data_IF_054434791307
#
_entry.id   IF_054434791307
#
_cell.length_a   1.000
_cell.length_b   1.000
_cell.length_c   1.000
_cell.angle_alpha   90.00
_cell.angle_beta   90.00
_cell.angle_gamma   90.00
#
_symmetry.space_group_name_H-M   'P 1'
#
loop_
_entity.id
_entity.type
_entity.pdbx_description
1 polymer ?
#
# COMPACT_ATOMS: atom_id res chain seq x y z
N UNK A 1 23.22 85.90 -4.20
CA UNK A 1 23.92 84.84 -3.99
C UNK A 1 23.39 83.53 -3.58
N UNK A 2 23.62 82.69 -3.60
CA UNK A 2 23.49 81.10 -3.29
C UNK A 2 21.74 80.63 -3.50
N UNK A 3 22.23 79.75 -4.83
CA UNK A 3 21.35 78.71 -4.95
C UNK A 3 21.15 77.37 -4.17
N UNK A 4 19.92 77.37 -3.77
CA UNK A 4 19.98 75.72 -3.37
C UNK A 4 19.24 75.01 -4.29
N UNK A 5 19.62 74.08 -4.92
CA UNK A 5 19.14 72.78 -5.85
C UNK A 5 18.16 72.32 -5.08
N UNK A 6 16.91 71.63 -5.41
CA UNK A 6 16.38 70.94 -4.60
C UNK A 6 16.00 69.14 -5.89
N UNK A 7 16.77 68.46 -5.40
CA UNK A 7 16.77 67.13 -5.52
C UNK A 7 15.46 66.60 -5.59
N UNK A 8 14.61 66.44 -6.34
CA UNK A 8 13.46 65.61 -6.03
C UNK A 8 13.41 63.92 -6.37
N UNK A 9 14.09 63.35 -5.25
CA UNK A 9 14.11 61.87 -5.46
C UNK A 9 12.99 61.14 -5.86
N UNK A 10 12.23 60.66 -6.95
CA UNK A 10 11.41 59.59 -7.36
C UNK A 10 12.01 58.51 -6.57
N UNK A 11 10.85 57.93 -5.46
CA UNK A 11 11.12 57.07 -5.02
C UNK A 11 10.11 56.25 -5.60
N UNK A 12 10.48 55.04 -6.53
CA UNK A 12 9.84 53.74 -7.37
C UNK A 12 9.82 52.70 -6.19
N UNK A 13 8.77 52.86 -5.46
CA UNK A 13 8.02 51.92 -4.52
C UNK A 13 7.76 50.17 -5.62
N UNK A 14 8.62 49.65 -6.07
CA UNK A 14 8.83 48.23 -6.61
C UNK A 14 8.53 47.42 -5.35
N UNK A 15 7.09 47.03 -5.24
CA UNK A 15 6.34 46.03 -4.14
C UNK A 15 6.83 44.59 -4.87
N UNK A 16 7.45 44.00 -4.29
CA UNK A 16 8.03 42.48 -4.33
C UNK A 16 6.65 41.97 -3.74
N UNK A 17 5.60 41.35 -4.60
CA UNK A 17 4.74 40.52 -3.82
C UNK A 17 5.21 38.91 -3.49
N UNK A 18 5.97 38.92 -2.58
CA UNK A 18 6.63 37.41 -2.19
C UNK A 18 5.48 36.67 -2.08
N UNK A 19 4.58 36.02 -2.51
CA UNK A 19 3.69 35.09 -2.46
C UNK A 19 4.74 34.14 -1.33
N UNK A 20 4.95 34.01 -0.37
CA UNK A 20 5.07 32.83 0.36
C UNK A 20 3.87 31.83 0.65
N UNK A 21 3.73 31.36 -0.59
CA UNK A 21 2.99 29.88 0.12
C UNK A 21 3.67 29.05 0.90
N UNK A 22 3.23 28.87 1.89
CA UNK A 22 3.63 28.03 3.40
C UNK A 22 3.38 26.76 2.33
N UNK A 23 4.23 26.06 1.66
CA UNK A 23 4.20 24.29 2.12
C UNK A 23 3.52 24.43 3.84
N UNK A 24 2.98 23.68 4.12
CA UNK A 24 2.91 22.88 5.13
C UNK A 24 3.90 22.36 5.25
N UNK A 25 5.05 22.33 5.86
CA UNK A 25 5.91 21.13 6.04
C UNK A 25 5.37 20.05 6.81
N UNK A 26 4.59 19.07 6.09
CA UNK A 26 4.16 17.72 6.99
C UNK A 26 5.69 17.44 8.33
N UNK A 27 5.29 17.35 9.47
CA UNK A 27 6.02 17.14 10.47
C UNK A 27 6.73 15.87 10.06
N UNK A 28 8.06 15.45 10.00
CA UNK A 28 8.60 14.58 9.64
C UNK A 28 8.42 13.11 10.61
N UNK A 29 7.92 12.93 10.76
CA UNK A 29 7.06 11.76 11.76
C UNK A 29 5.42 11.09 11.85
N UNK A 30 4.80 11.85 10.30
CA UNK A 30 3.14 11.75 10.34
C UNK A 30 3.11 10.28 9.63
N UNK A 31 1.73 9.93 9.69
CA UNK A 31 1.31 8.94 9.02
C UNK A 31 -0.16 9.21 8.78
N UNK A 32 -0.31 9.11 7.40
CA UNK A 32 -1.45 8.96 6.84
C UNK A 32 -2.69 8.26 7.09
N UNK A 33 -3.90 8.53 8.19
CA UNK A 33 -4.51 7.81 8.28
C UNK A 33 -5.95 7.47 7.84
N UNK A 34 -6.24 6.58 7.08
CA UNK A 34 -7.59 6.61 5.72
C UNK A 34 -8.64 6.40 6.26
N UNK A 35 -9.33 7.03 6.01
CA UNK A 35 -11.29 7.21 6.48
C UNK A 35 -11.33 6.97 5.12
N UNK A 36 -13.26 6.52 5.41
CA UNK A 36 -13.89 6.13 4.16
C UNK A 36 -14.93 7.20 4.20
N UNK A 37 -15.25 8.38 3.01
CA UNK A 37 -16.29 9.24 2.58
C UNK A 37 -17.85 9.04 3.13
N UNK A 38 -18.70 9.58 3.43
CA UNK A 38 -20.12 9.10 3.84
C UNK A 38 -20.28 8.40 2.41
N UNK A 39 -20.69 9.03 0.95
CA UNK A 39 -20.99 8.57 -0.09
C UNK A 39 -20.26 7.32 -0.34
N UNK A 40 -19.16 6.59 0.32
CA UNK A 40 -18.79 5.12 0.08
C UNK A 40 -17.96 5.26 -1.60
N UNK A 41 -17.11 6.47 -1.92
CA UNK A 41 -16.96 6.39 -3.30
C UNK A 41 -15.30 6.64 -2.89
N UNK A 42 -14.66 6.84 -1.97
CA UNK A 42 -13.25 7.20 -1.86
C UNK A 42 -12.91 7.08 -0.37
N UNK A 43 -11.44 6.47 -0.07
CA UNK A 43 -10.42 7.10 1.14
C UNK A 43 -10.15 8.36 1.24
N UNK A 44 -10.15 8.91 2.27
CA UNK A 44 -9.27 10.29 2.41
C UNK A 44 -8.14 10.34 3.64
N UNK A 45 -7.03 10.26 3.10
CA UNK A 45 -5.93 10.39 4.16
C UNK A 45 -6.36 11.77 5.07
N UNK A 46 -6.02 11.40 6.46
CA UNK A 46 -6.10 12.87 7.96
C UNK A 46 -4.63 12.52 8.41
N UNK A 47 -3.84 13.17 8.07
CA UNK A 47 -2.46 13.30 8.85
C UNK A 47 -2.18 12.83 10.54
N UNK A 48 -1.72 12.22 10.68
CA UNK A 48 -1.71 12.10 12.57
C UNK A 48 -0.27 11.79 12.91
N UNK A 49 0.05 11.91 13.92
CA UNK A 49 1.61 11.61 14.72
C UNK A 49 1.36 9.71 15.10
N UNK A 50 2.18 9.11 14.71
CA UNK A 50 1.78 8.06 15.52
C UNK A 50 2.50 7.91 16.54
N UNK A 51 1.76 7.17 17.82
CA UNK A 51 2.03 6.40 18.94
C UNK A 51 2.22 5.60 19.02
N UNK A 52 3.51 5.12 20.26
CA UNK A 52 4.45 3.91 20.25
C UNK A 52 5.53 4.03 20.45
N UNK A 53 6.49 3.29 21.26
CA UNK A 53 8.05 3.00 20.88
C UNK A 53 7.93 1.87 20.51
N UNK A 54 7.45 0.92 20.46
CA UNK A 54 7.55 -0.49 19.64
C UNK A 54 6.73 -0.49 18.31
N UNK A 55 6.87 -1.34 16.97
CA UNK A 55 6.03 -2.13 16.20
C UNK A 55 4.90 -2.52 16.45
N UNK A 56 4.85 -3.19 17.60
CA UNK A 56 3.37 -3.86 18.69
C UNK A 56 2.45 -2.61 18.91
N UNK A 57 2.92 -1.26 19.68
CA UNK A 57 2.11 -0.54 20.04
C UNK A 57 1.71 0.73 18.89
N UNK A 58 2.87 0.75 17.84
CA UNK A 58 2.39 1.73 16.35
C UNK A 58 1.11 0.71 16.08
N UNK A 59 1.14 -1.00 15.65
CA UNK A 59 0.18 -1.13 14.88
C UNK A 59 -0.65 -1.03 15.94
N UNK A 60 -0.78 -1.50 16.92
CA UNK A 60 -1.96 -1.26 17.98
C UNK A 60 -2.83 0.25 17.96
N UNK A 61 -2.21 1.61 17.77
CA UNK A 61 -2.07 2.66 17.60
C UNK A 61 -3.04 2.49 16.73
N UNK A 62 -2.21 2.14 14.84
CA UNK A 62 -3.05 2.89 14.14
C UNK A 62 -4.41 1.84 13.24
N UNK A 63 -4.24 0.58 14.22
CA UNK A 63 -5.69 -0.48 14.26
C UNK A 63 -7.07 0.63 15.16
N UNK A 64 -6.27 1.26 16.33
CA UNK A 64 -7.30 2.38 16.98
C UNK A 64 -8.32 3.19 16.35
N UNK A 65 -6.90 3.85 15.48
CA UNK A 65 -7.42 5.17 15.17
C UNK A 65 -8.41 4.71 13.56
N UNK A 66 -7.92 4.12 13.10
CA UNK A 66 -8.99 2.83 11.80
C UNK A 66 -10.35 2.41 12.60
N UNK A 67 -10.47 2.65 13.79
CA UNK A 67 -12.18 1.91 14.35
C UNK A 67 -12.72 3.27 14.63
N UNK A 68 -11.78 4.19 15.49
CA UNK A 68 -12.55 5.86 15.90
C UNK A 68 -13.12 6.66 14.35
N UNK A 69 -14.34 7.05 15.01
CA UNK A 69 -14.34 8.18 13.76
C UNK A 69 -13.98 9.12 13.74
N UNK A 70 -13.38 10.06 12.55
CA UNK A 70 -12.65 11.62 12.49
C UNK A 70 -13.82 12.43 12.86
N UNK A 71 -13.12 13.52 13.08
CA UNK A 71 -13.57 14.49 13.21
C UNK A 71 -13.96 15.23 12.43
N UNK A 72 -14.08 14.58 10.92
CA UNK A 72 -14.83 15.50 10.00
C UNK A 72 -15.54 14.57 9.84
N UNK A 73 -16.68 15.08 9.85
CA UNK A 73 -18.47 14.60 9.90
C UNK A 73 -18.45 14.72 8.02
N UNK A 74 -17.82 14.25 7.22
CA UNK A 74 -17.72 13.83 6.13
C UNK A 74 -17.14 12.79 5.93
N UNK A 75 -16.54 12.54 6.94
CA UNK A 75 -15.87 11.11 7.02
C UNK A 75 -16.05 9.43 7.82
N UNK A 76 -15.78 8.40 7.33
CA UNK A 76 -16.17 7.68 8.89
C UNK A 76 -15.27 6.71 8.88
N UNK A 77 -15.12 6.04 10.00
CA UNK A 77 -14.15 4.66 9.96
C UNK A 77 -14.35 3.72 9.10
N UNK A 78 -13.15 3.17 8.62
CA UNK A 78 -13.26 1.74 7.75
C UNK A 78 -14.02 0.72 8.57
N UNK A 79 -13.60 0.57 9.23
CA UNK A 79 -13.62 -0.65 10.50
C UNK A 79 -15.57 -0.17 11.36
N UNK A 80 -16.01 -0.25 10.58
CA UNK A 80 -18.04 -0.27 10.95
C UNK A 80 -18.43 -0.78 10.59
N UNK A 81 -19.49 -2.03 11.66
CA UNK A 81 -20.21 -2.58 11.52
C UNK A 81 -20.17 -4.02 11.39
N UNK A 82 -18.54 -4.25 11.73
CA UNK A 82 -17.37 -5.45 12.14
C UNK A 82 -16.55 -5.37 13.05
N UNK A 83 -16.06 -6.14 13.69
CA UNK A 83 -14.86 -5.85 14.55
C UNK A 83 -13.98 -6.98 13.94
N UNK A 84 -12.55 -6.45 14.75
CA UNK A 84 -11.67 -6.98 14.22
C UNK A 84 -11.37 -7.59 15.92
N UNK A 85 -11.05 -8.99 15.45
CA UNK A 85 -11.20 -10.55 16.12
C UNK A 85 -10.25 -10.27 17.41
N UNK A 86 -9.07 -10.23 16.35
CA UNK A 86 -7.46 -10.95 16.60
C UNK A 86 -6.64 -9.99 15.52
N UNK A 87 -5.66 -10.03 16.38
CA UNK A 87 -4.33 -9.26 15.35
C UNK A 87 -2.99 -9.32 15.51
N UNK A 88 -1.86 -9.93 14.97
CA UNK A 88 -0.29 -10.10 15.09
C UNK A 88 0.38 -9.58 13.86
N UNK A 89 1.98 -9.51 14.41
CA UNK A 89 2.72 -9.18 13.15
C UNK A 89 4.04 -10.20 12.96
N UNK A 90 4.00 -10.84 12.14
CA UNK A 90 4.82 -11.54 12.03
C UNK A 90 5.93 -11.66 11.10
N UNK A 91 7.26 -11.26 10.92
CA UNK A 91 8.14 -10.76 10.16
C UNK A 91 7.79 -9.23 9.79
N UNK A 92 7.46 -9.04 8.18
CA UNK A 92 7.24 -7.78 8.20
C UNK A 92 5.50 -7.96 7.61
N UNK A 93 4.43 -8.78 8.23
CA UNK A 93 3.53 -8.98 8.01
C UNK A 93 2.09 -8.64 9.09
N UNK A 94 1.46 -7.20 8.64
CA UNK A 94 0.10 -7.65 9.58
C UNK A 94 -0.83 -8.70 9.17
N UNK A 95 -1.33 -10.02 9.89
CA UNK A 95 -2.16 -10.09 9.95
C UNK A 95 -3.40 -9.53 10.76
N UNK A 96 -4.45 -9.68 10.29
CA UNK A 96 -5.96 -9.13 11.04
C UNK A 96 -7.08 -9.99 10.53
N UNK A 97 -7.56 -10.83 12.08
CA UNK A 97 -8.54 -11.77 12.07
C UNK A 97 -9.86 -10.52 12.22
N UNK A 98 -10.94 -10.57 11.09
CA UNK A 98 -11.97 -9.80 10.96
C UNK A 98 -13.10 -10.43 12.04
N UNK A 99 -14.31 -9.96 12.21
CA UNK A 99 -15.63 -10.77 12.28
C UNK A 99 -16.54 -11.29 11.41
N UNK A 100 -17.45 -12.10 11.26
CA UNK A 100 -17.89 -12.60 10.47
C UNK A 100 -18.81 -11.78 9.70
N UNK A 101 -19.07 -10.71 10.66
CA UNK A 101 -20.08 -9.58 9.75
C UNK A 101 -19.14 -8.78 8.85
N UNK A 102 -17.94 -9.02 8.79
CA UNK A 102 -17.16 -8.36 7.40
C UNK A 102 -18.09 -8.91 5.89
N UNK A 103 -17.98 -10.08 6.06
CA UNK A 103 -18.43 -10.79 4.72
C UNK A 103 -20.08 -10.45 4.66
N UNK A 104 -20.69 -9.38 5.03
CA UNK A 104 -21.78 -8.67 4.76
C UNK A 104 -21.39 -7.32 4.11
N UNK A 105 -20.73 -6.43 4.08
CA UNK A 105 -20.29 -6.00 3.03
C UNK A 105 -20.53 -5.63 1.61
N UNK A 106 -21.05 -4.82 1.43
CA UNK A 106 -21.01 -4.25 -0.12
C UNK A 106 -19.36 -4.71 -1.14
N UNK A 107 -19.46 -5.29 -2.04
CA UNK A 107 -18.23 -5.46 -2.99
C UNK A 107 -17.46 -3.88 -2.88
N UNK A 108 -18.43 -2.61 -2.92
CA UNK A 108 -17.90 -1.24 -3.18
C UNK A 108 -17.07 -1.02 -1.87
N UNK A 109 -17.93 -1.58 -0.63
CA UNK A 109 -17.38 -0.98 0.63
C UNK A 109 -16.46 -1.77 1.46
N UNK A 110 -16.07 -2.99 1.09
CA UNK A 110 -15.39 -4.00 1.28
C UNK A 110 -14.07 -3.67 0.60
N UNK A 111 -14.08 -2.92 -0.46
CA UNK A 111 -12.57 -2.56 -1.60
C UNK A 111 -12.00 -1.43 -0.77
N UNK A 112 -12.94 -0.48 -0.43
CA UNK A 112 -12.87 0.75 0.53
C UNK A 112 -12.53 0.62 1.74
N UNK A 113 -12.50 -0.33 2.05
CA UNK A 113 -12.41 -0.80 4.26
C UNK A 113 -10.64 -1.27 3.84
N UNK A 114 -10.73 -2.30 2.98
CA UNK A 114 -9.20 -2.75 2.71
C UNK A 114 -8.34 -1.54 2.28
N UNK A 115 -8.08 -1.26 1.37
CA UNK A 115 -7.73 0.05 0.94
C UNK A 115 -7.41 1.11 2.07
N UNK A 116 -8.57 0.79 2.88
CA UNK A 116 -7.80 2.53 3.96
C UNK A 116 -6.89 1.76 4.95
N UNK A 117 -7.41 0.68 5.32
CA UNK A 117 -6.81 -0.64 6.35
C UNK A 117 -4.97 -0.79 6.25
N UNK A 118 -5.05 -1.25 4.82
CA UNK A 118 -3.58 -1.49 4.00
C UNK A 118 -2.92 -0.47 3.91
N UNK A 119 -3.63 0.87 2.97
CA UNK A 119 -3.04 2.11 2.89
C UNK A 119 -2.05 2.78 4.18
N UNK A 120 -3.06 2.72 5.86
CA UNK A 120 -2.40 3.16 6.50
C UNK A 120 -1.47 2.09 7.28
N UNK A 121 -1.86 1.34 7.45
CA UNK A 121 -0.78 0.16 8.35
C UNK A 121 0.71 -0.02 7.54
N UNK A 122 0.59 -0.43 6.76
CA UNK A 122 1.95 -0.35 5.93
C UNK A 122 2.98 1.06 5.76
N UNK A 123 2.11 2.09 6.65
CA UNK A 123 3.08 3.19 6.58
C UNK A 123 4.34 2.69 7.71
N UNK A 124 3.58 2.30 8.68
CA UNK A 124 4.33 1.34 9.71
C UNK A 124 5.56 0.78 9.57
N UNK A 125 7.08 1.64 9.99
CA UNK A 125 7.85 0.85 9.50
C UNK A 125 8.14 -0.63 10.34
N UNK A 126 8.46 -1.68 9.73
CA UNK A 126 8.32 -2.92 9.37
C UNK A 126 6.92 -3.60 9.33
N UNK A 127 5.95 -3.20 9.04
CA UNK A 127 5.07 -3.30 8.42
C UNK A 127 4.55 -3.11 6.76
N UNK A 128 5.17 -4.29 5.75
CA UNK A 128 5.44 -4.14 4.49
C UNK A 128 3.92 -4.54 3.95
N UNK A 129 3.04 -5.70 4.84
CA UNK A 129 1.92 -6.61 3.80
C UNK A 129 0.72 -6.59 5.41
N UNK A 130 -0.40 -6.82 4.60
CA UNK A 130 -1.85 -6.48 5.44
C UNK A 130 -1.99 -7.88 4.89
N UNK A 131 -2.84 -8.66 5.57
CA UNK A 131 -3.13 -10.07 5.70
C UNK A 131 -4.42 -9.86 6.13
N UNK A 132 -5.73 -10.09 5.64
CA UNK A 132 -7.09 -10.43 6.50
C UNK A 132 -7.18 -11.84 5.95
N UNK A 133 -7.97 -12.47 7.44
CA UNK A 133 -9.05 -13.41 7.58
C UNK A 133 -10.34 -13.36 8.53
N UNK A 134 -11.27 -13.78 7.87
CA UNK A 134 -12.60 -13.43 8.36
C UNK A 134 -12.89 -14.89 9.48
N UNK A 135 -12.62 -14.58 10.48
CA UNK A 135 -13.32 -16.15 11.23
C UNK A 135 -12.33 -16.80 11.22
N UNK A 136 -11.10 -16.74 11.19
CA UNK A 136 -10.23 -17.34 11.53
C UNK A 136 -10.07 -18.25 9.87
N UNK A 137 -11.27 -17.93 9.17
CA UNK A 137 -11.15 -18.29 7.33
C UNK A 137 -10.72 -17.11 6.37
N UNK A 138 -9.21 -17.78 5.68
CA UNK A 138 -8.49 -16.72 4.67
C UNK A 138 -9.81 -16.02 3.43
N UNK A 139 -9.65 -14.50 3.40
CA UNK A 139 -10.11 -13.73 2.87
C UNK A 139 -10.42 -14.31 1.25
N UNK A 140 -11.81 -14.57 0.83
CA UNK A 140 -11.84 -15.27 -0.78
C UNK A 140 -12.21 -13.59 -1.42
N UNK A 141 -11.72 -13.58 -2.72
CA UNK A 141 -12.76 -12.75 -3.87
C UNK A 141 -13.50 -12.99 -3.95
N UNK A 142 -14.79 -12.50 -5.56
CA UNK A 142 -15.93 -12.77 -5.57
C UNK A 142 -16.02 -14.09 -6.61
N UNK A 143 -14.68 -14.66 -6.67
CA UNK A 143 -14.56 -15.79 -7.61
C UNK A 143 -14.23 -17.11 -7.10
N UNK A 144 -14.12 -16.76 -5.51
CA UNK A 144 -13.29 -17.38 -4.49
C UNK A 144 -12.12 -17.65 -4.17
N UNK A 145 -11.35 -16.88 -5.34
CA UNK A 145 -10.06 -17.16 -5.17
C UNK A 145 -9.08 -16.54 -3.47
N UNK A 146 -8.14 -17.25 -2.80
CA UNK A 146 -7.87 -16.28 -1.89
C UNK A 146 -7.40 -15.22 -1.85
N UNK A 147 -7.49 -14.27 -0.90
CA UNK A 147 -6.80 -13.09 -1.19
C UNK A 147 -5.78 -13.05 -0.40
N UNK A 148 -4.07 -12.73 -1.13
CA UNK A 148 -3.07 -12.75 -0.64
C UNK A 148 -2.81 -11.76 0.36
N UNK A 149 -1.17 -11.30 0.76
CA UNK A 149 -0.90 -10.13 1.58
C UNK A 149 -0.60 -9.63 0.68
N UNK A 150 -1.55 -7.98 1.15
CA UNK A 150 -1.64 -6.86 0.57
C UNK A 150 -0.90 -5.50 0.93
N UNK A 151 -0.35 -4.76 -0.02
CA UNK A 151 0.42 -3.56 -0.27
C UNK A 151 -0.37 -2.42 -0.75
N UNK A 152 0.37 -1.17 -0.26
CA UNK A 152 -0.43 0.15 -0.34
C UNK A 152 -0.83 0.56 -2.15
N UNK A 153 -0.01 -0.42 -2.89
CA UNK A 153 0.20 0.23 -4.16
C UNK A 153 -0.95 -0.79 -5.16
N UNK A 154 -1.47 -1.69 -4.49
CA UNK A 154 -2.65 -2.33 -4.80
C UNK A 154 -4.01 -1.60 -5.16
N UNK A 155 -3.97 -0.47 -4.39
CA UNK A 155 -5.27 0.16 -3.95
C UNK A 155 -4.82 1.75 -4.36
N UNK A 156 -4.66 1.93 -5.69
CA UNK A 156 -4.38 2.96 -7.07
C UNK A 156 -5.90 3.69 -6.33
N UNK A 157 -5.86 5.19 -6.71
CA UNK A 157 -7.11 6.21 -6.55
C UNK A 157 -8.00 6.40 -7.34
N UNK A 158 -7.68 5.30 -8.34
CA UNK A 158 -8.65 5.43 -9.31
C UNK A 158 -9.94 4.61 -9.43
N UNK A 159 -10.96 5.24 -8.41
CA UNK A 159 -12.38 4.82 -8.60
C UNK A 159 -12.90 3.74 -9.67
N UNK A 160 -12.81 2.31 -9.66
CA UNK A 160 -13.58 1.82 -10.16
C UNK A 160 -12.57 0.67 -10.60
N UNK A 161 -11.54 0.61 -10.69
CA UNK A 161 -10.41 -0.62 -11.41
C UNK A 161 -10.32 -1.84 -10.40
N UNK A 162 -9.84 -2.91 -10.74
CA UNK A 162 -10.27 -4.00 -10.25
C UNK A 162 -9.15 -4.07 -9.02
N UNK A 163 -8.84 -4.50 -7.79
CA UNK A 163 -8.16 -4.43 -6.81
C UNK A 163 -7.57 -5.57 -7.62
N UNK A 164 -5.99 -4.97 -7.20
CA UNK A 164 -4.91 -6.38 -7.24
C UNK A 164 -4.53 -6.72 -5.71
N UNK A 165 -4.95 -8.07 -5.47
CA UNK A 165 -4.06 -9.03 -4.48
C UNK A 165 -2.83 -9.25 -4.56
N UNK A 166 -1.62 -9.02 -3.81
CA UNK A 166 -0.18 -9.77 -4.40
C UNK A 166 -0.20 -11.80 -3.56
N UNK A 167 -0.06 -12.29 -4.49
CA UNK A 167 0.19 -13.44 -4.03
C UNK A 167 1.98 -13.97 -3.48
N UNK A 168 1.73 -14.90 -3.12
CA UNK A 168 3.36 -14.88 -2.94
C UNK A 168 3.34 -16.79 -3.21
N UNK A 169 3.96 -16.78 -3.83
CA UNK A 169 4.39 -18.56 -4.45
C UNK A 169 5.46 -18.86 -4.55
N UNK A 170 5.91 -20.10 -4.59
CA UNK A 170 7.52 -20.84 -5.05
C UNK A 170 6.96 -21.96 -6.31
N UNK A 171 8.05 -21.09 -7.18
CA UNK A 171 8.00 -21.84 -8.52
C UNK A 171 9.24 -22.81 -8.70
N UNK A 172 8.68 -23.94 -9.69
CA UNK A 172 10.03 -25.01 -9.63
C UNK A 172 10.10 -24.45 -11.06
N UNK A 173 11.07 -23.83 -11.83
CA UNK A 173 11.70 -23.42 -13.21
C UNK A 173 12.50 -24.21 -13.65
N UNK A 174 12.37 -24.72 -14.79
CA UNK A 174 13.13 -25.38 -15.78
C UNK A 174 14.63 -24.74 -16.74
N UNK A 175 15.60 -24.42 -16.53
CA UNK A 175 16.72 -23.93 -17.06
C UNK A 175 17.97 -24.49 -18.05
N UNK A 176 18.27 -24.50 -18.79
CA UNK A 176 19.21 -25.28 -19.58
C UNK A 176 20.67 -25.26 -19.18
N UNK A 177 21.71 -25.92 -19.26
CA UNK A 177 23.08 -25.94 -19.04
C UNK A 177 23.66 -24.79 -20.44
N UNK A 178 24.74 -24.51 -20.15
CA UNK A 178 25.50 -24.12 -21.38
C UNK A 178 25.48 -24.85 -22.90
N UNK A 179 25.72 -25.95 -22.76
CA UNK A 179 25.46 -26.91 -24.26
C UNK A 179 23.62 -26.61 -24.47
N UNK A 180 22.99 -26.33 -23.86
CA UNK A 180 21.55 -26.84 -24.25
C UNK A 180 20.88 -28.33 -24.18
N UNK A 181 21.61 -28.83 -23.79
CA UNK A 181 21.25 -30.54 -23.93
C UNK A 181 20.55 -31.09 -22.40
N UNK A 182 20.66 -30.41 -21.41
CA UNK A 182 19.79 -30.48 -19.99
C UNK A 182 19.40 -29.65 -19.81
N UNK A 183 18.27 -29.79 -19.01
CA UNK A 183 17.19 -29.09 -17.95
C UNK A 183 17.50 -29.55 -17.02
N UNK A 184 17.23 -28.13 -15.77
CA UNK A 184 17.85 -28.22 -14.70
C UNK A 184 16.76 -27.61 -13.98
N UNK A 185 16.37 -28.34 -13.09
CA UNK A 185 15.18 -27.56 -12.24
C UNK A 185 15.69 -26.78 -11.06
N UNK A 186 15.15 -25.39 -11.02
CA UNK A 186 16.13 -24.43 -9.80
C UNK A 186 14.60 -23.89 -9.07
N UNK A 187 14.36 -24.23 -7.57
CA UNK A 187 13.14 -23.72 -7.01
C UNK A 187 13.45 -22.28 -7.15
N UNK A 188 12.60 -21.09 -7.35
CA UNK A 188 12.77 -19.67 -7.23
C UNK A 188 12.72 -19.43 -5.51
N UNK A 189 13.08 -18.50 -4.92
CA UNK A 189 13.00 -17.86 -3.90
C UNK A 189 11.22 -17.45 -3.68
N UNK A 190 10.67 -17.19 -3.20
CA UNK A 190 9.58 -17.09 -3.09
C UNK A 190 9.29 -15.36 -3.78
N UNK A 191 8.15 -15.78 -4.79
CA UNK A 191 7.80 -14.72 -5.75
C UNK A 191 6.64 -13.76 -5.41
N UNK A 192 6.70 -12.52 -5.18
CA UNK A 192 5.66 -11.86 -5.06
C UNK A 192 4.75 -11.33 -6.49
N UNK A 193 3.43 -11.52 -6.55
CA UNK A 193 3.13 -11.39 -7.85
C UNK A 193 1.61 -10.95 -7.79
N UNK A 194 1.08 -9.99 -8.42
CA UNK A 194 -0.03 -9.34 -8.71
C UNK A 194 -1.36 -10.82 -8.74
N UNK A 195 -2.26 -10.59 -7.94
CA UNK A 195 -3.53 -11.91 -8.58
C UNK A 195 -4.35 -11.53 -9.93
N UNK A 196 -3.77 -10.69 -10.71
CA UNK A 196 -4.76 -10.13 -11.61
C UNK A 196 -3.60 -10.73 -13.15
N UNK A 197 -2.22 -11.62 -12.73
CA UNK A 197 -1.50 -12.12 -13.48
C UNK A 197 -1.98 -13.76 -13.18
N UNK A 198 -1.87 -13.86 -14.43
CA UNK A 198 -2.30 -15.73 -14.29
C UNK A 198 -0.95 -16.30 -14.58
N UNK A 199 -0.97 -17.25 -13.50
CA UNK A 199 0.45 -17.98 -13.26
C UNK A 199 1.27 -18.26 -14.44
N UNK A 200 0.15 -19.11 -15.56
CA UNK A 200 1.28 -19.00 -16.70
C UNK A 200 1.82 -17.67 -17.31
N UNK A 201 1.46 -16.55 -17.45
CA UNK A 201 1.60 -15.04 -17.47
C UNK A 201 3.33 -15.08 -16.71
N UNK A 202 3.20 -15.29 -14.96
CA UNK A 202 4.03 -15.15 -14.00
C UNK A 202 5.53 -16.46 -14.69
N UNK A 203 4.92 -17.72 -14.30
CA UNK A 203 5.60 -18.29 -15.11
C UNK A 203 6.59 -18.14 -16.26
N UNK A 204 6.07 -17.74 -17.52
CA UNK A 204 6.58 -17.34 -19.16
C UNK A 204 7.51 -16.25 -18.95
N UNK A 205 6.99 -14.86 -17.82
CA UNK A 205 8.08 -13.95 -17.31
C UNK A 205 9.23 -14.22 -16.59
N UNK A 206 9.19 -15.31 -16.09
CA UNK A 206 10.24 -15.83 -15.24
C UNK A 206 11.42 -16.74 -15.75
N UNK A 207 10.87 -17.31 -16.92
CA UNK A 207 11.57 -18.10 -18.07
C UNK A 207 12.23 -17.23 -18.98
N UNK A 208 11.66 -16.37 -19.09
CA UNK A 208 12.84 -15.21 -20.10
C UNK A 208 13.45 -14.38 -18.69
N UNK A 209 13.02 -13.89 -17.95
CA UNK A 209 14.04 -13.20 -16.94
C UNK A 209 15.40 -14.14 -16.77
N UNK A 210 15.28 -15.37 -16.71
CA UNK A 210 16.29 -16.43 -16.64
C UNK A 210 16.62 -17.28 -15.03
N UNK A 211 17.45 -17.35 -14.84
CA UNK A 211 17.81 -17.76 -13.39
C UNK A 211 18.68 -16.66 -12.86
N UNK A 212 17.67 -16.84 -10.95
CA UNK A 212 18.63 -15.79 -10.36
C UNK A 212 20.45 -15.96 -10.40
N UNK A 213 21.26 -15.14 -10.12
CA UNK A 213 22.39 -14.84 -9.72
C UNK A 213 23.18 -15.72 -9.44
N UNK A 214 22.60 -16.52 -8.16
CA UNK A 214 23.22 -17.41 -7.49
C UNK A 214 23.18 -18.81 -8.64
N UNK A 215 22.40 -18.63 -10.16
CA UNK A 215 23.14 -19.63 -10.75
C UNK A 215 23.56 -19.65 -12.05
N UNK A 216 24.46 -18.95 -12.06
CA UNK A 216 25.82 -18.13 -12.85
C UNK A 216 26.03 -19.00 -14.19
N UNK A 217 25.64 -20.89 -13.81
CA UNK A 217 25.59 -21.62 -15.33
C UNK A 217 24.54 -22.11 -15.73
N UNK A 218 23.57 -21.27 -15.53
CA UNK A 218 22.33 -21.77 -16.34
C UNK A 218 21.31 -20.75 -17.30
N UNK A 219 21.06 -20.97 -17.89
CA UNK A 219 20.71 -20.10 -19.23
C UNK A 219 19.24 -20.36 -19.17
N UNK A 220 18.34 -18.93 -20.01
CA UNK A 220 16.95 -18.94 -20.60
C UNK A 220 16.45 -20.27 -21.20
N UNK A 221 16.06 -20.68 -21.35
CA UNK A 221 14.92 -21.79 -21.83
C UNK A 221 14.46 -21.38 -23.48
N UNK A 222 13.65 -19.74 -22.93
CA UNK A 222 12.57 -18.67 -24.37
C UNK A 222 14.06 -17.33 -24.00
N UNK A 223 14.26 -17.63 -25.14
CA UNK A 223 14.76 -15.62 -26.03
C UNK A 223 13.83 -15.21 -25.47
N UNK A 224 13.65 -13.47 -25.17
CA UNK A 224 12.86 -12.48 -25.34
C UNK A 224 12.52 -12.30 -26.98
#
# INVERSE_FOLDING_TARGET
MRAAVLILGCLLLTGMFAGCGKKEETPANTVSVYYINKEETKITAVEKEPEGDTLSKQAEWGISQLKENPVELSLRSPISGFAINSWNVKDDQLVLDMSVEYKKLSPSSEVLVRAAIVRTMTQLEGISYVSVTVGGEALTDSLGNVVGPMTADLFIDNAGNEINAYEKTRLLLYFTNESGERLIGVQTKPVVYSSNISMEKLVVERLIAGPDAENEELYPVINP
#
